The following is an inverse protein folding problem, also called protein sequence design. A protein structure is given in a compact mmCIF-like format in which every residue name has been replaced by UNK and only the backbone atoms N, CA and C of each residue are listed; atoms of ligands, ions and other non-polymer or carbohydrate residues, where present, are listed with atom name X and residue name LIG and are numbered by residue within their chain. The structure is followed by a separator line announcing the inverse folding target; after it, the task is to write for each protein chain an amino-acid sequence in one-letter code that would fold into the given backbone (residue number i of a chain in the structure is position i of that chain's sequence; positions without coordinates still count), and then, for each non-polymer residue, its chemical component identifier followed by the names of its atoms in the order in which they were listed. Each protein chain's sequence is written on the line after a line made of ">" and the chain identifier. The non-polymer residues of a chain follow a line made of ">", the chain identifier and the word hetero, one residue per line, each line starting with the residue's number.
data_IF_089302801534
#
_entry.id   IF_089302801534
#
_cell.length_a   1.000
_cell.length_b   1.000
_cell.length_c   1.000
_cell.angle_alpha   90.00
_cell.angle_beta   90.00
_cell.angle_gamma   90.00
#
_symmetry.space_group_name_H-M   'P 1'
#
loop_
_entity.id
_entity.type
_entity.pdbx_description
1 polymer ?
#
# COMPACT_ATOMS: atom_id res chain seq x y z
N UNK A 1 -15.04 7.98 29.16
CA UNK A 1 -15.14 7.83 27.92
C UNK A 1 -15.96 6.65 27.93
N UNK A 2 -17.19 6.73 27.99
CA UNK A 2 -17.52 5.61 26.76
C UNK A 2 -17.14 5.17 25.85
N UNK A 3 -17.63 4.65 25.83
CA UNK A 3 -17.55 3.68 24.25
C UNK A 3 -15.96 3.39 24.02
N UNK A 4 -14.82 3.68 24.66
CA UNK A 4 -13.62 3.13 24.46
C UNK A 4 -13.45 2.13 24.84
N UNK A 5 -12.91 1.73 23.90
CA UNK A 5 -12.52 -0.23 24.44
C UNK A 5 -11.43 0.09 24.88
N UNK A 6 -11.51 -0.80 26.01
CA UNK A 6 -10.84 -0.92 27.08
C UNK A 6 -9.73 -2.17 26.59
N UNK A 7 -8.24 -2.00 25.92
CA UNK A 7 -7.31 -3.00 25.22
C UNK A 7 -6.85 -3.37 27.07
N UNK A 8 -6.24 -4.69 27.35
CA UNK A 8 -6.12 -5.33 27.99
C UNK A 8 -4.12 -4.97 28.14
N UNK A 9 -3.93 -4.75 29.12
CA UNK A 9 -2.22 -4.76 28.82
C UNK A 9 -1.60 -5.96 28.35
N UNK A 10 -2.11 -7.15 28.26
CA UNK A 10 -1.67 -8.20 27.51
C UNK A 10 -1.94 -8.68 26.02
N UNK A 11 -2.98 -7.83 25.75
CA UNK A 11 -3.49 -7.70 24.40
C UNK A 11 -2.64 -6.54 23.71
N UNK A 12 -2.57 -5.54 24.33
CA UNK A 12 -1.45 -4.59 24.22
C UNK A 12 -0.10 -5.03 23.80
N UNK A 13 0.13 -5.60 24.84
CA UNK A 13 1.84 -6.56 23.98
C UNK A 13 1.61 -7.21 23.00
N UNK A 14 1.05 -7.99 22.81
CA UNK A 14 0.53 -8.90 21.54
C UNK A 14 0.61 -7.63 20.50
N UNK A 15 -0.46 -6.80 20.64
CA UNK A 15 -0.35 -5.96 19.36
C UNK A 15 1.24 -5.00 18.77
N UNK A 16 2.00 -4.40 20.19
CA UNK A 16 3.16 -4.40 20.14
C UNK A 16 3.99 -5.39 19.53
N UNK A 17 4.42 -6.15 19.93
CA UNK A 17 4.78 -7.71 19.20
C UNK A 17 4.51 -7.52 17.57
N UNK A 18 3.20 -7.85 17.58
CA UNK A 18 3.29 -7.78 16.09
C UNK A 18 3.21 -6.78 15.58
N UNK A 19 3.41 -5.67 16.12
CA UNK A 19 3.86 -4.52 14.86
C UNK A 19 5.50 -4.42 14.57
N UNK A 20 5.87 -5.04 15.72
CA UNK A 20 7.59 -4.80 15.75
C UNK A 20 7.47 -5.76 14.84
N UNK A 21 7.04 -7.14 14.43
CA UNK A 21 7.42 -8.43 13.65
C UNK A 21 6.81 -7.14 12.44
N UNK A 22 6.21 -7.34 12.15
CA UNK A 22 6.50 -6.55 10.48
C UNK A 22 6.95 -6.00 10.58
N UNK A 23 7.42 -4.74 11.34
CA UNK A 23 8.47 -3.62 10.85
C UNK A 23 9.69 -4.26 10.57
N UNK A 24 10.04 -5.48 11.43
CA UNK A 24 11.29 -6.56 11.39
C UNK A 24 11.35 -7.31 10.20
N UNK A 25 10.02 -7.25 9.39
CA UNK A 25 9.95 -8.45 8.09
C UNK A 25 10.74 -7.71 7.10
N UNK A 26 10.99 -8.73 6.31
CA UNK A 26 11.81 -8.69 5.02
C UNK A 26 10.56 -7.29 3.92
N UNK A 27 9.64 -7.64 3.70
CA UNK A 27 8.72 -7.20 3.52
C UNK A 27 8.90 -5.89 3.86
N UNK A 28 8.97 -5.48 5.07
CA UNK A 28 8.67 -4.19 5.44
C UNK A 28 10.06 -3.32 4.87
N UNK A 29 10.92 -4.41 5.21
CA UNK A 29 13.02 -3.43 4.96
C UNK A 29 12.58 -3.10 3.41
N UNK A 30 12.34 -4.20 2.42
CA UNK A 30 12.35 -4.22 1.32
C UNK A 30 11.18 -2.97 0.87
N UNK A 31 10.22 -2.63 0.96
CA UNK A 31 9.41 -1.56 0.85
C UNK A 31 10.22 -0.38 1.52
N UNK A 32 10.90 -0.03 2.18
CA UNK A 32 11.83 0.88 2.94
C UNK A 32 12.73 1.08 1.83
N UNK A 33 13.35 0.30 1.21
CA UNK A 33 14.64 0.30 0.78
C UNK A 33 14.09 1.00 -0.48
N UNK A 34 13.06 0.64 -1.13
CA UNK A 34 12.32 0.92 -2.51
C UNK A 34 11.75 2.10 -2.25
N UNK A 35 11.41 2.55 -1.56
CA UNK A 35 11.15 4.30 -0.93
C UNK A 35 12.72 4.81 -1.15
N UNK A 36 13.13 4.38 -0.23
CA UNK A 36 14.74 5.25 -0.25
C UNK A 36 15.16 5.46 -1.86
N UNK A 37 15.23 4.30 -2.37
CA UNK A 37 15.53 4.44 -4.04
C UNK A 37 14.59 5.26 -4.83
N UNK A 38 13.44 5.39 -4.58
CA UNK A 38 12.07 6.29 -5.52
C UNK A 38 12.63 7.82 -4.93
N UNK A 39 13.43 8.07 -3.71
CA UNK A 39 13.62 9.37 -3.67
C UNK A 39 15.02 9.72 -4.24
N UNK A 40 16.00 8.76 -4.56
CA UNK A 40 17.17 9.24 -5.45
C UNK A 40 16.86 9.16 -6.74
N UNK A 41 15.42 8.67 -7.48
CA UNK A 41 15.51 8.44 -8.81
C UNK A 41 14.45 9.39 -9.36
N UNK A 42 15.13 10.70 -9.62
CA UNK A 42 14.62 12.03 -10.35
C UNK A 42 13.49 11.91 -11.58
N UNK A 43 13.83 10.65 -12.10
CA UNK A 43 13.57 10.15 -13.27
C UNK A 43 11.84 9.83 -13.18
N UNK A 44 11.63 8.66 -11.81
CA UNK A 44 10.62 7.82 -11.23
C UNK A 44 9.65 9.23 -10.54
N UNK A 45 10.35 9.49 -9.92
CA UNK A 45 9.83 10.90 -9.28
C UNK A 45 8.81 11.71 -10.07
N UNK A 46 9.49 12.11 -11.27
CA UNK A 46 8.80 13.20 -12.41
C UNK A 46 7.55 12.04 -13.07
N UNK A 47 7.73 10.80 -13.43
CA UNK A 47 6.90 10.06 -13.79
C UNK A 47 5.47 10.30 -12.68
N UNK A 48 5.63 9.76 -11.62
CA UNK A 48 4.86 9.61 -10.71
C UNK A 48 3.78 11.15 -10.89
N UNK A 49 4.42 12.41 -10.83
CA UNK A 49 3.93 13.76 -10.71
C UNK A 49 3.23 13.89 -11.80
N UNK A 50 3.66 13.57 -12.75
CA UNK A 50 2.94 13.65 -14.09
C UNK A 50 1.76 13.18 -14.35
N UNK A 51 1.85 11.73 -13.64
CA UNK A 51 0.72 10.39 -13.62
C UNK A 51 -0.42 11.34 -12.63
N UNK A 52 0.15 11.58 -11.46
CA UNK A 52 -1.12 12.40 -10.59
C UNK A 52 -1.56 13.62 -11.16
N UNK A 53 -0.89 14.55 -12.11
CA UNK A 53 -1.48 15.71 -12.79
C UNK A 53 -2.29 15.51 -13.33
N UNK A 54 -2.29 14.45 -14.26
CA UNK A 54 -3.08 13.97 -15.02
C UNK A 54 -4.49 13.13 -14.70
N UNK A 55 -4.32 12.84 -13.61
CA UNK A 55 -5.49 12.35 -12.99
C UNK A 55 -6.52 13.23 -12.41
N UNK A 56 -5.46 13.87 -11.61
CA UNK A 56 -6.83 15.17 -11.40
C UNK A 56 -7.14 15.96 -12.32
N UNK A 57 -6.41 16.07 -13.68
CA UNK A 57 -6.89 16.68 -14.63
C UNK A 57 -8.61 16.05 -14.96
N UNK A 58 -8.27 14.37 -15.21
CA UNK A 58 -9.06 13.87 -15.63
C UNK A 58 -10.49 13.60 -14.53
N UNK A 59 -10.14 13.81 -13.50
CA UNK A 59 -11.17 13.61 -12.74
C UNK A 59 -12.44 15.42 -12.21
N UNK A 60 -11.44 16.64 -12.78
CA UNK A 60 -11.51 17.69 -12.73
C UNK A 60 -12.77 18.16 -14.10
N UNK A 61 -12.21 17.14 -15.18
CA UNK A 61 -12.68 17.55 -16.60
C UNK A 61 -13.82 16.31 -17.02
N UNK A 62 -13.93 15.49 -16.08
CA UNK A 62 -14.55 14.59 -16.76
C UNK A 62 -13.56 13.97 -17.39
N UNK A 63 -14.75 13.15 -18.52
CA UNK A 63 -13.98 12.12 -19.69
C UNK A 63 -13.01 12.86 -20.63
N UNK A 64 -11.72 12.78 -20.79
CA UNK A 64 -11.24 13.68 -22.43
C UNK A 64 -9.99 12.24 -22.43
N UNK A 65 -10.28 11.87 -24.02
CA UNK A 65 -9.85 10.67 -24.65
C UNK A 65 -8.76 11.03 -24.61
N UNK A 66 -8.11 12.11 -24.97
CA UNK A 66 -6.32 12.62 -25.00
C UNK A 66 -5.90 12.47 -23.58
N UNK A 67 -6.45 12.91 -22.29
CA UNK A 67 -6.14 12.40 -21.08
C UNK A 67 -5.94 11.64 -20.78
N UNK A 68 -6.88 10.61 -20.77
CA UNK A 68 -6.74 9.00 -20.83
C UNK A 68 -5.97 8.42 -21.40
N UNK A 69 -5.23 8.56 -22.90
CA UNK A 69 -4.27 8.83 -23.82
C UNK A 69 -2.66 8.54 -23.25
N UNK A 70 -2.44 9.72 -22.67
CA UNK A 70 -1.85 10.26 -21.75
C UNK A 70 -1.12 9.47 -20.69
N UNK A 71 -2.87 9.08 -20.09
CA UNK A 71 -2.11 8.40 -18.45
C UNK A 71 -1.82 6.98 -18.98
N UNK A 72 -2.71 6.49 -19.64
CA UNK A 72 -2.06 4.67 -20.69
C UNK A 72 -0.45 4.98 -21.04
N UNK A 73 0.22 5.58 -21.52
CA UNK A 73 1.60 6.31 -22.26
C UNK A 73 2.82 6.34 -20.86
N UNK A 74 1.85 7.35 -19.55
CA UNK A 74 2.36 7.14 -18.29
C UNK A 74 2.66 6.16 -17.47
N UNK A 75 1.21 5.51 -17.68
CA UNK A 75 1.48 4.09 -16.98
C UNK A 75 2.50 3.13 -17.29
N UNK A 76 2.82 3.22 -19.02
CA UNK A 76 3.29 1.94 -19.77
C UNK A 76 4.89 2.40 -19.65
N UNK A 77 5.45 3.58 -19.41
CA UNK A 77 6.46 4.52 -18.75
C UNK A 77 6.98 3.68 -17.80
N UNK A 78 5.78 4.12 -16.83
CA UNK A 78 5.43 3.80 -14.92
C UNK A 78 6.46 2.00 -15.25
N UNK A 79 5.52 1.28 -15.71
CA UNK A 79 5.88 0.23 -15.79
C UNK A 79 7.27 -0.12 -16.26
N UNK A 80 7.96 0.22 -17.42
CA UNK A 80 9.11 0.00 -17.94
C UNK A 80 10.46 0.97 -16.69
N UNK A 81 9.95 1.56 -15.76
CA UNK A 81 11.02 2.21 -14.79
C UNK A 81 10.92 1.22 -13.75
N UNK A 82 12.52 0.51 -13.58
CA UNK A 82 12.90 -0.43 -12.73
C UNK A 82 12.38 0.55 -11.32
N UNK A 83 12.91 1.10 -10.78
CA UNK A 83 12.49 1.65 -9.56
C UNK A 83 10.61 1.65 -9.16
N UNK A 84 10.40 2.23 -10.06
CA UNK A 84 8.85 2.54 -9.81
C UNK A 84 8.40 0.65 -9.87
N UNK A 85 8.66 -0.46 -10.67
CA UNK A 85 8.14 -1.50 -10.37
C UNK A 85 8.56 -2.26 -9.46
N UNK A 86 9.92 -2.02 -9.04
CA UNK A 86 10.03 -2.79 -7.73
C UNK A 86 9.40 -2.03 -6.46
N UNK A 87 9.25 -0.58 -6.88
CA UNK A 87 8.21 -0.53 -5.42
C UNK A 87 7.00 -0.84 -5.28
N UNK A 88 6.07 -0.71 -6.65
CA UNK A 88 4.80 -1.54 -6.97
C UNK A 88 4.77 -3.29 -6.49
N UNK A 89 6.07 -3.99 -6.79
CA UNK A 89 6.25 -5.12 -6.02
C UNK A 89 6.41 -5.10 -4.43
N UNK A 90 7.34 -4.29 -4.03
CA UNK A 90 7.36 -4.20 -2.60
C UNK A 90 6.28 -3.63 -2.08
N UNK A 91 5.29 -3.09 -2.77
CA UNK A 91 4.12 -2.84 -1.85
C UNK A 91 2.85 -3.98 -1.82
N UNK A 92 2.90 -4.61 -3.05
CA UNK A 92 1.84 -6.25 -3.07
C UNK A 92 2.79 -7.07 -1.99
N UNK A 93 4.05 -7.02 -2.00
CA UNK A 93 4.61 -8.30 -1.03
C UNK A 93 4.03 -7.61 0.10
N UNK A 94 3.91 -7.00 1.24
CA UNK A 94 3.69 -6.13 2.25
C UNK A 94 1.69 -6.38 2.87
N UNK A 95 1.58 -6.04 1.50
CA UNK A 95 0.28 -6.21 1.71
C UNK A 95 -0.48 -7.49 1.18
N UNK A 96 0.11 -8.56 0.69
CA UNK A 96 0.25 -10.11 0.95
C UNK A 96 0.53 -10.71 2.34
N UNK A 97 1.34 -9.73 2.92
CA UNK A 97 1.78 -10.37 4.38
C UNK A 97 0.67 -9.93 5.42
N UNK A 98 0.39 -8.97 5.26
CA UNK A 98 -1.23 -8.49 5.97
C UNK A 98 -2.51 -9.35 5.81
N UNK A 99 -2.64 -9.70 4.38
CA UNK A 99 -3.49 -10.53 4.00
C UNK A 99 -3.20 -11.69 4.67
N UNK A 100 -2.19 -12.81 4.64
CA UNK A 100 -1.78 -14.09 5.07
C UNK A 100 -2.07 -13.96 6.79
N UNK A 101 -1.38 -12.83 6.94
CA UNK A 101 -1.77 -12.63 8.66
C UNK A 101 -3.08 -12.42 9.15
N UNK A 102 -3.97 -11.57 8.24
CA UNK A 102 -5.19 -11.47 8.40
C UNK A 102 -5.94 -13.07 8.52
N UNK A 103 -5.72 -13.85 7.89
CA UNK A 103 -6.24 -15.29 7.27
C UNK A 103 -5.68 -16.11 8.29
N UNK A 104 -4.76 -15.91 8.87
CA UNK A 104 -4.35 -16.74 9.77
C UNK A 104 -5.08 -16.21 11.04
N UNK A 105 -5.41 -15.17 11.60
CA UNK A 105 -5.89 -14.50 12.62
C UNK A 105 -7.41 -15.31 12.31
N UNK A 106 -8.18 -14.89 11.07
CA UNK A 106 -9.60 -15.37 11.36
C UNK A 106 -9.58 -16.84 11.65
N UNK A 107 -8.36 -17.55 10.92
CA UNK A 107 -8.19 -19.02 11.05
C UNK A 107 -8.44 -19.48 12.92
N UNK A 108 -7.69 -18.38 13.71
CA UNK A 108 -7.51 -19.12 15.23
C UNK A 108 -8.71 -18.56 15.94
N UNK A 109 -9.84 -17.16 15.19
CA UNK A 109 -10.79 -16.92 16.25
C UNK A 109 -11.67 -17.45 15.39
N UNK A 110 -11.89 -18.18 14.55
CA UNK A 110 -13.62 -19.23 13.88
C UNK A 110 -14.16 -18.31 13.11
N UNK A 111 -13.60 -16.89 12.81
CA UNK A 111 -14.29 -16.36 11.99
C UNK A 111 -13.89 -15.08 10.72
N UNK A 112 -13.89 -14.81 10.19
CA UNK A 112 -13.62 -13.93 9.42
C UNK A 112 -13.12 -11.96 10.49
N UNK A 113 -12.11 -12.16 9.98
CA UNK A 113 -11.37 -11.22 10.72
C UNK A 113 -10.64 -9.76 9.91
N UNK A 114 -11.53 -8.45 10.32
CA UNK A 114 -11.20 -7.37 9.53
C UNK A 114 -11.46 -7.36 8.48
N UNK A 115 -13.04 -7.95 7.59
CA UNK A 115 -13.32 -8.37 6.58
C UNK A 115 -13.83 -7.16 5.95
N UNK A 116 -14.62 -6.34 7.12
CA UNK A 116 -15.58 -5.42 7.27
C UNK A 116 -14.92 -4.66 7.29
N UNK A 117 -13.44 -4.22 7.66
CA UNK A 117 -12.85 -2.92 7.81
C UNK A 117 -11.86 -2.80 7.19
N UNK A 118 -11.88 -3.24 6.06
CA UNK A 118 -11.40 -3.04 5.06
C UNK A 118 -12.01 -2.83 3.88
N UNK A 119 -13.90 -2.81 3.92
CA UNK A 119 -14.06 -2.80 3.15
C UNK A 119 -14.93 -1.82 2.54
N UNK A 120 -14.79 -2.04 2.24
CA UNK A 120 -15.55 -1.48 1.42
C UNK A 120 -15.95 -2.38 0.20
N UNK A 121 -16.09 -2.28 0.11
CA UNK A 121 -16.36 -3.05 -0.90
C UNK A 121 -16.81 -2.97 -1.33
#
# INVERSE_FOLDING_TARGET
>A
MAGESKISDELMERINAFGKAIVESGEYRNLIQCDEELNKDQNAQDLLGEYRLKQLELQGKGFDRNVLNELNDLEEQMKNNETLANLENSQKALADLFKSSNDLISQKIGQPFAQRLGGCR
#
